data_IF_324503065611
#
_entry.id   IF_324503065611
#
_cell.length_a   1.000
_cell.length_b   1.000
_cell.length_c   1.000
_cell.angle_alpha   90.00
_cell.angle_beta   90.00
_cell.angle_gamma   90.00
#
_symmetry.space_group_name_H-M   'P 1'
#
loop_
_entity.id
_entity.type
_entity.pdbx_description
1 polymer ?
#
# COMPACT_ATOMS: atom_id res chain seq x y z
N UNK A 1 -7.43 15.22 -22.63
CA UNK A 1 -7.07 14.95 -21.11
C UNK A 1 -7.81 13.84 -20.04
N UNK A 2 -7.92 13.13 -20.06
CA UNK A 2 -8.51 12.28 -19.64
C UNK A 2 -8.15 12.23 -17.72
N UNK A 3 -9.09 12.69 -17.57
CA UNK A 3 -9.18 13.35 -15.45
C UNK A 3 -8.90 12.11 -14.97
N UNK A 4 -7.66 11.93 -14.31
CA UNK A 4 -7.04 10.80 -13.76
C UNK A 4 -7.97 10.76 -12.37
N UNK A 5 -8.70 9.57 -12.41
CA UNK A 5 -9.43 9.23 -11.40
C UNK A 5 -8.59 9.38 -10.18
N UNK A 6 -8.74 10.31 -9.18
CA UNK A 6 -7.75 10.63 -7.71
C UNK A 6 -7.85 9.18 -7.43
N UNK A 7 -6.70 8.24 -7.28
CA UNK A 7 -6.65 7.44 -5.91
C UNK A 7 -6.91 7.63 -4.76
N UNK A 8 -7.97 7.26 -4.29
CA UNK A 8 -7.95 7.34 -2.73
C UNK A 8 -7.22 6.42 -2.12
N UNK A 9 -6.40 6.90 -1.69
CA UNK A 9 -5.43 6.16 -0.90
C UNK A 9 -6.07 5.80 0.61
N UNK A 10 -5.91 4.89 1.45
CA UNK A 10 -6.03 4.34 3.00
C UNK A 10 -5.87 4.91 3.77
N UNK A 11 -6.30 5.41 4.82
CA UNK A 11 -5.79 6.13 6.12
C UNK A 11 -4.56 5.52 6.42
N UNK A 12 -3.79 6.30 7.00
CA UNK A 12 -2.35 5.60 7.29
C UNK A 12 -2.03 4.67 8.55
N UNK A 13 -2.11 3.86 8.82
CA UNK A 13 -2.25 3.12 9.88
C UNK A 13 -1.14 3.69 10.87
N UNK A 14 -2.00 3.40 12.39
CA UNK A 14 -1.63 4.34 13.22
C UNK A 14 -0.05 3.21 13.69
N UNK A 15 0.79 4.26 14.42
CA UNK A 15 2.16 3.97 14.35
C UNK A 15 2.51 2.63 15.10
N UNK A 16 1.34 2.38 16.24
CA UNK A 16 1.27 1.05 16.88
C UNK A 16 1.26 -0.19 16.18
N UNK A 17 0.17 0.16 14.80
CA UNK A 17 -0.39 -0.97 14.14
C UNK A 17 1.07 -1.20 12.94
N UNK A 18 1.73 -0.33 12.41
CA UNK A 18 3.21 -0.29 12.03
C UNK A 18 4.15 -1.03 12.83
N UNK A 19 4.25 -0.93 14.12
CA UNK A 19 5.37 -1.45 14.72
C UNK A 19 4.82 -2.87 15.20
N UNK A 20 3.46 -3.14 15.31
CA UNK A 20 2.84 -4.77 15.53
C UNK A 20 3.30 -5.60 14.23
N UNK A 21 3.09 -5.40 13.81
CA UNK A 21 3.24 -5.58 11.92
C UNK A 21 4.35 -6.00 10.94
N UNK A 22 5.57 -5.03 11.86
CA UNK A 22 7.07 -4.72 11.54
C UNK A 22 7.23 -4.11 10.59
N UNK A 23 6.16 -2.98 9.96
CA UNK A 23 6.19 -2.76 8.95
C UNK A 23 7.65 -1.74 8.41
N UNK A 24 8.74 -2.14 7.40
CA UNK A 24 9.96 -1.19 6.89
C UNK A 24 9.61 0.07 7.04
N UNK A 25 10.16 0.69 7.32
CA UNK A 25 10.23 2.29 7.55
C UNK A 25 10.06 3.31 5.87
N UNK A 26 10.61 2.43 4.85
CA UNK A 26 10.81 2.44 3.49
C UNK A 26 8.51 2.27 3.23
N UNK A 27 8.09 1.53 3.96
CA UNK A 27 6.64 1.45 3.68
C UNK A 27 5.89 1.91 4.57
N UNK A 28 6.47 2.72 5.57
CA UNK A 28 5.32 3.35 6.41
C UNK A 28 4.94 4.36 5.27
N UNK A 29 3.96 3.99 4.25
CA UNK A 29 3.51 5.46 3.28
C UNK A 29 2.47 5.24 3.42
N UNK A 30 1.43 6.14 3.02
CA UNK A 30 0.02 5.89 2.25
C UNK A 30 -0.25 4.26 1.48
N UNK A 31 0.47 3.83 1.21
CA UNK A 31 0.30 2.24 1.50
C UNK A 31 0.45 1.13 1.76
N UNK A 32 0.95 1.64 3.13
CA UNK A 32 1.21 0.64 4.24
C UNK A 32 -0.16 -0.12 4.67
N UNK A 33 -1.31 0.56 4.81
CA UNK A 33 -2.45 -0.60 5.22
C UNK A 33 -2.61 -1.68 3.61
N UNK A 34 -2.15 -1.43 2.88
CA UNK A 34 -2.06 -3.01 2.12
C UNK A 34 -1.10 -4.03 1.89
N UNK A 35 -0.02 -2.81 2.83
CA UNK A 35 0.81 -4.42 3.14
C UNK A 35 0.69 -4.88 3.91
N UNK A 36 0.30 -4.57 5.20
CA UNK A 36 -0.32 -5.06 6.28
C UNK A 36 -1.03 -5.83 5.91
N UNK A 37 -2.25 -5.16 5.10
CA UNK A 37 -3.40 -6.28 4.43
C UNK A 37 -2.92 -7.75 3.97
N UNK A 38 -1.76 -7.58 3.34
CA UNK A 38 -1.09 -9.00 2.74
C UNK A 38 0.22 -9.33 3.62
N UNK A 39 -0.07 -9.13 5.01
CA UNK A 39 0.61 -9.79 5.87
C UNK A 39 0.03 -11.23 6.80
N UNK A 40 -1.48 -9.63 6.94
CA UNK A 40 -1.97 -10.24 7.73
C UNK A 40 -2.81 -11.90 7.01
N UNK A 41 -2.46 -11.54 5.14
CA UNK A 41 -3.16 -12.48 4.81
C UNK A 41 -2.33 -14.31 4.84
N UNK A 42 -0.43 -13.66 5.05
CA UNK A 42 0.49 -14.81 4.73
C UNK A 42 0.43 -15.11 6.05
N UNK A 43 0.09 -14.62 6.63
CA UNK A 43 -0.20 -15.43 8.49
C UNK A 43 -1.50 -16.43 8.87
N UNK A 44 -2.45 -16.43 7.87
CA UNK A 44 -3.12 -17.44 7.76
C UNK A 44 -3.10 -18.56 7.16
N UNK A 45 -1.62 -18.86 6.74
CA UNK A 45 -1.01 -19.95 6.09
C UNK A 45 -1.37 -20.48 4.79
N UNK A 46 -1.64 -18.91 3.28
CA UNK A 46 -2.51 -18.97 2.80
C UNK A 46 -1.52 -18.75 1.48
N UNK A 47 -1.22 -20.00 0.15
CA UNK A 47 0.30 -19.28 -0.41
C UNK A 47 -0.41 -18.27 -1.54
N UNK A 48 -1.76 -17.85 -0.95
CA UNK A 48 -2.64 -17.32 -2.58
C UNK A 48 -3.01 -15.99 -2.07
N UNK A 49 -2.07 -15.08 -1.56
CA UNK A 49 -2.49 -13.43 -1.55
C UNK A 49 -2.55 -13.08 -2.50
N UNK A 50 -2.59 -13.13 -3.67
CA UNK A 50 -2.28 -12.19 -5.03
C UNK A 50 -3.81 -10.88 -4.50
N UNK A 51 -4.78 -11.15 -4.07
CA UNK A 51 -5.27 -10.04 -3.88
C UNK A 51 -4.99 -9.00 -3.37
N UNK A 52 -4.17 -9.28 -2.21
CA UNK A 52 -4.12 -7.92 -1.21
C UNK A 52 -2.81 -7.68 -1.55
N UNK A 53 -2.04 -8.56 -2.02
CA UNK A 53 -0.61 -7.89 -3.03
C UNK A 53 -0.71 -7.43 -4.01
N UNK A 54 -1.66 -7.63 -4.96
CA UNK A 54 -2.28 -6.55 -6.28
C UNK A 54 -2.21 -5.41 -5.84
N UNK A 55 -3.34 -5.45 -4.35
CA UNK A 55 -4.08 -3.74 -4.23
C UNK A 55 -2.72 -2.97 -3.62
N UNK A 56 -1.47 -3.31 -2.86
CA UNK A 56 -0.52 -3.19 -2.63
C UNK A 56 0.29 -2.90 -3.53
N UNK A 57 0.82 -3.16 -4.86
CA UNK A 57 1.65 -3.18 -5.84
C UNK A 57 0.63 -1.87 -6.35
N UNK A 58 -0.67 -1.71 -6.76
CA UNK A 58 -1.31 -0.91 -7.58
C UNK A 58 -1.32 0.69 -6.59
N UNK A 59 -1.31 0.63 -5.28
CA UNK A 59 -1.06 1.96 -4.48
C UNK A 59 0.40 2.22 -4.17
N UNK A 60 1.14 1.68 -5.02
CA UNK A 60 2.93 2.09 -4.86
C UNK A 60 2.93 2.66 -6.27
N UNK A 61 2.45 1.55 -7.13
CA UNK A 61 2.42 2.63 -8.59
C UNK A 61 1.75 3.83 -8.77
N UNK A 62 0.74 3.75 -8.06
CA UNK A 62 -0.57 5.31 -8.21
C UNK A 62 0.18 6.39 -7.46
N UNK A 63 1.19 5.87 -6.59
CA UNK A 63 2.09 6.96 -5.83
C UNK A 63 3.11 7.53 -6.08
N UNK A 64 4.37 6.17 -6.98
CA UNK A 64 5.22 6.65 -7.62
C UNK A 64 4.71 7.62 -9.05
N UNK A 65 3.74 7.24 -9.84
CA UNK A 65 2.90 8.11 -10.83
C UNK A 65 3.00 9.47 -10.40
N UNK A 66 2.50 9.94 -9.14
CA UNK A 66 1.67 11.05 -9.06
C UNK A 66 2.66 11.82 -8.67
N UNK A 67 3.93 11.03 -8.17
CA UNK A 67 5.60 11.65 -7.66
C UNK A 67 5.92 12.24 -9.26
N UNK A 68 6.16 11.30 -10.07
CA UNK A 68 6.63 11.75 -11.53
C UNK A 68 5.77 12.53 -12.27
N UNK A 69 4.43 12.95 -12.33
CA UNK A 69 4.36 13.57 -12.69
C UNK A 69 4.07 15.30 -11.94
N UNK A 70 4.40 15.60 -10.51
CA UNK A 70 4.60 16.48 -9.56
C UNK A 70 6.01 17.10 -9.77
N UNK A 71 6.67 15.86 -10.49
CA UNK A 71 8.26 16.68 -10.89
C UNK A 71 8.36 16.96 -12.46
N UNK A 72 7.34 17.69 -12.88
CA UNK A 72 7.35 17.92 -14.13
C UNK A 72 7.00 19.41 -14.31
#
# INVERSE_FOLDING_TARGET
MTAAEKYEYPPIPSQKELDDHDVPFLHRDHCAAHLINYYKCLDKGTSYCNKPKDEFYKCQYLALKERLESHK
#
